data_IF_812503105950
#
_entry.id   IF_812503105950
#
_cell.length_a   1.000
_cell.length_b   1.000
_cell.length_c   1.000
_cell.angle_alpha   90.00
_cell.angle_beta   90.00
_cell.angle_gamma   90.00
#
_symmetry.space_group_name_H-M   'P 1'
#
loop_
_entity.id
_entity.type
_entity.pdbx_description
1 polymer ?
#
# COMPACT_ATOMS: atom_id res chain seq x y z
N UNK A 1 21.76 5.11 -8.36
CA UNK A 1 21.27 5.76 -9.72
C UNK A 1 19.74 5.66 -9.48
N UNK A 2 19.00 6.63 -9.02
CA UNK A 2 17.72 6.49 -9.21
C UNK A 2 16.81 6.62 -10.38
N UNK A 3 16.69 5.14 -10.86
CA UNK A 3 15.73 5.83 -12.39
C UNK A 3 14.21 5.96 -11.72
N UNK A 4 14.23 6.96 -12.35
CA UNK A 4 12.76 7.68 -12.38
C UNK A 4 12.24 6.94 -13.97
N UNK A 5 12.13 5.71 -13.90
CA UNK A 5 11.96 4.59 -14.89
C UNK A 5 11.27 5.53 -16.15
N UNK A 6 11.95 5.48 -17.58
CA UNK A 6 11.47 6.53 -18.27
C UNK A 6 9.96 6.33 -19.38
N UNK A 7 9.46 6.87 -19.71
CA UNK A 7 8.27 7.03 -19.66
C UNK A 7 8.00 5.07 -20.83
N UNK A 8 8.98 4.75 -21.29
CA UNK A 8 8.85 3.81 -22.19
C UNK A 8 8.31 2.80 -21.64
N UNK A 9 8.29 2.19 -19.85
CA UNK A 9 8.45 1.29 -19.68
C UNK A 9 6.98 0.43 -19.04
N UNK A 10 6.06 1.43 -19.50
CA UNK A 10 4.40 2.00 -19.10
C UNK A 10 3.58 0.76 -18.57
N UNK A 11 3.57 -0.32 -19.14
CA UNK A 11 2.21 -1.42 -18.68
C UNK A 11 2.68 -2.64 -18.36
N UNK A 12 4.04 -3.30 -18.38
CA UNK A 12 3.99 -4.52 -18.14
C UNK A 12 4.72 -4.71 -16.59
N UNK A 13 5.40 -3.85 -16.38
CA UNK A 13 6.09 -3.15 -15.52
C UNK A 13 5.36 -2.35 -14.03
N UNK A 14 4.13 -1.87 -14.19
CA UNK A 14 3.10 -1.48 -13.15
C UNK A 14 2.38 -2.28 -12.57
N UNK A 15 2.25 -3.49 -14.07
CA UNK A 15 1.39 -5.14 -12.75
C UNK A 15 1.97 -5.61 -12.00
N UNK A 16 3.76 -5.67 -12.89
CA UNK A 16 4.76 -6.52 -11.52
C UNK A 16 5.64 -5.87 -10.60
N UNK A 17 5.19 -4.66 -10.35
CA UNK A 17 5.43 -4.39 -8.91
C UNK A 17 4.61 -2.94 -8.23
N UNK A 18 3.83 -3.46 -7.36
CA UNK A 18 3.15 -2.46 -6.99
C UNK A 18 3.76 -1.19 -6.39
N UNK A 19 5.09 -0.81 -5.47
CA UNK A 19 5.87 0.24 -5.78
C UNK A 19 5.78 0.93 -6.77
N UNK A 20 5.61 0.53 -8.02
CA UNK A 20 5.51 1.48 -9.21
C UNK A 20 4.31 1.87 -9.48
N UNK A 21 3.16 1.22 -9.03
CA UNK A 21 1.66 1.71 -8.93
C UNK A 21 1.89 3.41 -8.51
N UNK A 22 2.14 3.24 -7.20
CA UNK A 22 1.95 4.08 -6.00
C UNK A 22 3.19 5.13 -6.21
N UNK A 23 4.28 5.54 -6.80
CA UNK A 23 5.51 6.18 -6.44
C UNK A 23 4.93 7.61 -6.14
N UNK A 24 3.60 7.92 -6.82
CA UNK A 24 3.57 9.65 -6.70
C UNK A 24 2.91 9.99 -4.85
N UNK A 25 2.59 8.94 -4.17
CA UNK A 25 1.90 8.83 -3.53
C UNK A 25 2.53 8.07 -1.68
N UNK A 26 2.13 7.60 -0.46
CA UNK A 26 1.78 7.68 0.29
C UNK A 26 1.46 6.35 0.15
N UNK A 27 1.92 4.68 0.76
CA UNK A 27 0.73 3.86 0.65
C UNK A 27 1.54 3.00 1.55
N UNK A 28 0.38 2.11 2.56
CA UNK A 28 0.39 0.76 3.54
C UNK A 28 -0.05 -0.26 2.52
N UNK A 29 0.49 -1.42 2.61
CA UNK A 29 0.31 -2.47 2.24
C UNK A 29 -0.01 -3.26 3.26
N UNK A 30 -1.23 -4.00 3.16
CA UNK A 30 -1.81 -5.48 4.63
C UNK A 30 -1.96 -6.20 3.73
N UNK A 31 -0.91 -7.50 4.25
CA UNK A 31 -1.06 -9.14 3.63
C UNK A 31 -1.34 -9.86 4.94
N UNK A 32 -2.18 -10.59 4.82
CA UNK A 32 -2.19 -11.82 5.30
C UNK A 32 -0.82 -12.46 6.11
N UNK A 33 -0.74 -12.92 7.11
CA UNK A 33 0.12 -13.92 7.43
C UNK A 33 -0.14 -15.36 6.65
N UNK A 34 0.41 -16.47 6.83
CA UNK A 34 0.13 -17.80 6.37
C UNK A 34 -0.76 -18.18 7.55
N UNK A 35 -2.04 -18.48 7.58
CA UNK A 35 -3.07 -19.53 8.96
C UNK A 35 -3.65 -17.65 9.54
N UNK A 36 -3.65 -16.87 8.72
CA UNK A 36 -4.53 -15.64 9.46
C UNK A 36 -5.71 -15.52 8.36
N UNK A 37 -7.18 -15.13 9.60
CA UNK A 37 -7.94 -15.04 8.99
C UNK A 37 -8.39 -14.20 7.74
N UNK A 38 -9.16 -14.24 6.59
CA UNK A 38 -9.50 -13.53 5.89
C UNK A 38 -9.85 -11.95 6.44
N UNK A 39 -10.75 -12.35 7.87
CA UNK A 39 -11.66 -11.58 8.66
C UNK A 39 -10.86 -10.01 8.67
N UNK A 40 -9.28 -10.44 9.16
CA UNK A 40 -8.63 -9.45 9.45
C UNK A 40 -8.34 -8.13 8.57
N UNK A 41 -8.14 -8.54 7.50
CA UNK A 41 -8.14 -7.87 6.11
C UNK A 41 -9.14 -7.19 5.98
N UNK A 42 -10.31 -7.92 5.70
CA UNK A 42 -11.71 -7.22 5.71
C UNK A 42 -11.92 -6.37 6.84
N UNK A 43 -11.55 -6.43 7.98
CA UNK A 43 -11.82 -5.37 9.14
C UNK A 43 -10.62 -4.45 9.00
N UNK A 44 -9.32 -4.41 8.21
CA UNK A 44 -8.27 -3.55 8.47
C UNK A 44 -9.22 -2.53 7.24
N UNK A 45 -9.66 -3.04 5.78
CA UNK A 45 -10.19 -2.46 5.16
C UNK A 45 -11.35 -1.85 5.63
N UNK A 46 -12.56 -2.40 5.63
CA UNK A 46 -13.64 -1.25 6.45
C UNK A 46 -13.33 0.09 7.60
N UNK A 47 -11.85 -0.31 8.34
CA UNK A 47 -11.85 0.71 9.42
C UNK A 47 -10.88 1.74 8.37
N UNK A 48 -9.88 1.40 7.58
CA UNK A 48 -9.31 2.55 6.62
C UNK A 48 -10.70 3.35 5.69
N UNK A 49 -11.49 2.75 4.99
CA UNK A 49 -12.41 3.65 4.44
C UNK A 49 -13.68 4.28 5.71
N UNK A 50 -13.81 3.96 6.73
CA UNK A 50 -14.56 4.60 7.43
C UNK A 50 -13.55 5.88 7.71
N UNK A 51 -12.57 5.31 7.52
CA UNK A 51 -11.30 6.85 8.52
C UNK A 51 -10.90 7.59 7.22
N UNK A 52 -11.79 7.56 6.05
CA UNK A 52 -11.65 8.40 4.64
C UNK A 52 -10.73 7.91 3.59
N UNK A 53 -9.75 6.90 4.40
CA UNK A 53 -8.52 6.46 3.57
C UNK A 53 -8.92 5.95 2.33
N UNK A 54 -8.20 6.62 1.17
CA UNK A 54 -8.53 6.08 -0.30
C UNK A 54 -8.09 4.40 -0.36
N UNK A 55 -8.79 3.32 -0.43
CA UNK A 55 -8.42 1.35 -0.56
C UNK A 55 -8.56 0.93 -1.43
N UNK A 56 -7.82 0.13 -1.14
CA UNK A 56 -7.42 -0.68 -3.08
C UNK A 56 -7.60 -2.13 -2.96
N UNK A 57 -8.42 -3.13 -3.18
CA UNK A 57 -8.02 -4.47 -3.23
C UNK A 57 -7.39 -5.29 -4.16
N UNK A 58 -6.26 -5.14 -4.26
CA UNK A 58 -5.21 -6.35 -4.64
C UNK A 58 -6.03 -7.82 -5.51
N UNK A 59 -5.81 -8.32 -6.83
CA UNK A 59 -6.08 -9.58 -6.83
C UNK A 59 -5.43 -10.19 -6.14
N UNK A 60 -4.20 -10.43 -5.70
CA UNK A 60 -3.58 -11.45 -4.74
C UNK A 60 -4.49 -11.61 -2.84
N UNK A 61 -5.63 -10.94 -2.92
CA UNK A 61 -6.09 -10.35 -1.60
C UNK A 61 -5.57 -9.63 -0.65
N UNK A 62 -4.56 -9.00 -1.17
CA UNK A 62 -4.16 -8.08 -0.43
C UNK A 62 -4.75 -6.51 -0.22
N UNK A 63 -4.46 -5.61 0.50
CA UNK A 63 -5.52 -4.37 1.20
C UNK A 63 -4.09 -3.28 1.31
N UNK A 64 -4.59 -2.31 -0.13
CA UNK A 64 -3.70 -1.34 -0.29
C UNK A 64 -4.12 -0.35 0.63
N UNK A 65 -3.92 0.84 1.59
CA UNK A 65 -4.27 2.36 2.17
C UNK A 65 -3.36 3.03 1.31
N UNK A 66 -3.80 4.26 1.11
CA UNK A 66 -2.92 5.29 0.30
C UNK A 66 -3.11 6.37 0.95
N UNK A 67 -2.30 7.33 0.49
CA UNK A 67 -1.86 9.05 1.49
C UNK A 67 -1.90 8.78 3.17
N UNK A 68 -1.50 8.29 3.67
CA UNK A 68 -1.62 8.03 4.75
C UNK A 68 0.06 8.35 5.04
N UNK A 69 -0.10 8.86 6.30
CA UNK A 69 1.74 9.18 7.10
C UNK A 69 1.88 7.86 7.80
N UNK A 70 3.08 7.70 8.07
CA UNK A 70 3.95 6.65 9.10
C UNK A 70 3.32 6.63 10.39
N UNK A 71 2.72 7.53 10.76
CA UNK A 71 1.99 7.37 11.90
C UNK A 71 0.49 6.69 11.90
N UNK A 72 -0.04 7.15 11.05
CA UNK A 72 -1.32 6.27 10.72
C UNK A 72 -1.25 4.40 10.25
N UNK A 73 0.43 4.58 9.70
CA UNK A 73 0.17 3.28 8.80
C UNK A 73 1.22 2.02 10.15
N UNK A 74 1.74 2.91 11.40
CA UNK A 74 1.74 2.35 12.49
C UNK A 74 0.84 2.13 13.44
N UNK A 75 0.04 2.66 13.34
CA UNK A 75 -1.49 2.42 14.22
C UNK A 75 -1.95 1.20 13.34
N UNK A 76 -2.42 1.23 12.01
CA UNK A 76 -2.85 0.15 11.45
C UNK A 76 -2.31 -1.28 11.87
N UNK A 77 -0.62 -1.11 11.88
CA UNK A 77 0.55 -2.31 12.35
C UNK A 77 -0.28 -2.70 13.87
N UNK A 78 0.22 -1.86 14.26
CA UNK A 78 -0.29 -2.05 15.83
C UNK A 78 -1.74 -2.62 15.89
N UNK A 79 -2.89 -2.18 15.32
CA UNK A 79 -4.28 -2.40 15.48
C UNK A 79 -4.29 -4.41 14.99
N UNK A 80 -3.65 -4.01 13.89
CA UNK A 80 -3.81 -5.37 13.11
C UNK A 80 -2.60 -6.27 13.12
N UNK A 81 -2.13 -7.10 14.76
CA UNK A 81 -0.37 -7.54 14.79
C UNK A 81 -0.44 -8.76 13.65
N UNK A 82 -1.46 -9.50 13.26
CA UNK A 82 -1.84 -10.87 12.14
C UNK A 82 -1.36 -10.25 11.16
N UNK A 83 -0.93 -9.14 10.76
CA UNK A 83 -0.76 -8.72 9.27
C UNK A 83 0.42 -8.74 9.09
N UNK A 84 1.09 -8.53 7.51
CA UNK A 84 2.30 -8.21 7.47
C UNK A 84 1.36 -7.04 7.00
N UNK A 85 2.41 -5.77 7.71
CA UNK A 85 2.32 -4.45 7.02
C UNK A 85 3.72 -4.01 6.04
N UNK A 86 3.40 -3.49 4.73
CA UNK A 86 4.85 -2.65 4.74
C UNK A 86 4.25 -1.48 4.35
N UNK A 87 4.74 -0.46 4.52
CA UNK A 87 4.77 1.01 4.29
C UNK A 87 5.76 1.38 3.46
N UNK A 88 5.88 2.50 2.20
CA UNK A 88 6.57 3.55 1.68
C UNK A 88 5.94 4.95 1.59
N UNK A 89 7.12 5.65 2.20
CA UNK A 89 6.42 7.21 1.93
C UNK A 89 6.62 7.52 0.94
N UNK A 90 5.87 8.60 0.69
CA UNK A 90 5.91 9.12 -0.56
C UNK A 90 7.45 9.65 -1.37
N UNK A 91 7.82 9.46 -2.75
CA UNK A 91 9.35 9.91 -3.39
C UNK A 91 9.40 11.45 -3.41
N UNK A 92 9.82 11.99 -2.71
CA UNK A 92 10.16 13.71 -2.75
C UNK A 92 10.56 13.61 -4.22
N UNK A 93 11.52 12.61 -4.83
CA UNK A 93 11.71 12.94 -5.76
C UNK A 93 11.26 12.22 -6.98
N UNK A 94 9.92 11.83 -7.00
CA UNK A 94 9.54 12.13 -7.78
C UNK A 94 7.98 12.80 -8.17
N UNK A 95 8.08 13.98 -7.26
CA UNK A 95 6.87 14.97 -7.55
C UNK A 95 7.31 15.83 -7.99
N UNK A 96 8.63 15.94 -8.71
CA UNK A 96 8.85 17.45 -9.49
C UNK A 96 8.68 16.87 -11.23
N UNK A 97 7.59 16.89 -11.78
CA UNK A 97 7.69 16.67 -13.43
C UNK A 97 7.42 18.16 -13.58
#
# INVERSE_FOLDING_TARGET
MYDCLAPELTKAIRELHPALRWKTQSWLRLNAKRNTSPLALSKAFAAATSLGFRTENLANGSVVILNLDLQDALMFSRRYPDLLAEYEPINPFCLHK
#
